data_IF_794734240861
#
_entry.id   IF_794734240861
#
_cell.length_a   1.000
_cell.length_b   1.000
_cell.length_c   1.000
_cell.angle_alpha   90.00
_cell.angle_beta   90.00
_cell.angle_gamma   90.00
#
_symmetry.space_group_name_H-M   'P 1'
#
loop_
_entity.id
_entity.type
_entity.pdbx_description
1 polymer ?
#
# COMPACT_ATOMS: atom_id res chain seq x y z
N UNK A 1 -16.72 5.11 0.69
CA UNK A 1 -15.61 3.54 1.02
C UNK A 1 -15.99 1.83 0.53
N UNK A 2 -17.06 1.66 0.68
CA UNK A 2 -17.17 0.31 0.53
C UNK A 2 -16.92 -0.23 -0.86
N UNK A 3 -17.35 0.79 -1.75
CA UNK A 3 -17.06 0.74 -2.83
C UNK A 3 -15.48 0.59 -3.64
N UNK A 4 -14.84 1.39 -3.29
CA UNK A 4 -13.33 0.96 -3.60
C UNK A 4 -12.67 -0.10 -3.13
N UNK A 5 -13.32 -0.66 -1.54
CA UNK A 5 -12.90 -2.00 -1.10
C UNK A 5 -13.27 -2.96 -1.87
N UNK A 6 -14.52 -3.27 -2.60
CA UNK A 6 -15.13 -4.29 -3.39
C UNK A 6 -14.42 -4.10 -4.66
N UNK A 7 -14.15 -3.06 -5.10
CA UNK A 7 -13.11 -2.91 -6.18
C UNK A 7 -11.85 -3.40 -5.87
N UNK A 8 -11.36 -3.20 -5.10
CA UNK A 8 -9.87 -3.39 -5.04
C UNK A 8 -9.92 -5.16 -4.52
N UNK A 9 -11.02 -5.38 -3.79
CA UNK A 9 -10.66 -7.23 -3.68
C UNK A 9 -11.36 -7.92 -5.29
N UNK A 10 -12.23 -7.13 -6.17
CA UNK A 10 -12.47 -7.81 -7.30
C UNK A 10 -11.35 -7.99 -8.34
N UNK A 11 -10.49 -6.63 -8.46
CA UNK A 11 -9.17 -6.58 -9.05
C UNK A 11 -8.35 -7.50 -8.24
N UNK A 12 -7.37 -7.45 -7.19
CA UNK A 12 -6.97 -8.68 -6.64
C UNK A 12 -7.14 -10.34 -7.22
N UNK A 13 -8.53 -10.43 -6.95
CA UNK A 13 -9.22 -11.67 -7.35
C UNK A 13 -8.83 -11.62 -8.66
N UNK A 14 -8.96 -11.05 -9.64
CA UNK A 14 -8.86 -11.30 -10.74
C UNK A 14 -7.28 -10.90 -11.43
N UNK A 15 -6.57 -10.90 -10.91
CA UNK A 15 -5.03 -10.75 -10.94
C UNK A 15 -4.35 -11.76 -10.65
N UNK A 16 -4.93 -13.10 -9.34
CA UNK A 16 -4.43 -14.22 -9.27
C UNK A 16 -5.34 -15.18 -10.12
N UNK A 17 -6.63 -14.69 -10.06
CA UNK A 17 -7.41 -16.11 -10.78
C UNK A 17 -7.13 -16.06 -12.16
N UNK A 18 -7.33 -15.16 -13.06
CA UNK A 18 -6.55 -14.94 -14.28
C UNK A 18 -5.01 -15.12 -14.92
N UNK A 19 -3.95 -15.08 -13.60
CA UNK A 19 -2.35 -15.32 -13.80
C UNK A 19 -2.07 -13.47 -14.55
N UNK A 20 -3.23 -12.65 -14.06
CA UNK A 20 -2.37 -11.07 -14.78
C UNK A 20 -1.95 -10.35 -13.75
N UNK A 21 -0.72 -9.54 -14.42
CA UNK A 21 -0.28 -8.33 -13.69
C UNK A 21 -1.35 -7.11 -13.31
N UNK A 22 -1.27 -6.95 -12.46
CA UNK A 22 -2.56 -5.07 -12.59
C UNK A 22 -1.39 -4.46 -11.86
N UNK A 23 -1.29 -3.14 -12.95
CA UNK A 23 -0.15 -2.15 -12.02
C UNK A 23 -2.02 -0.94 -11.55
N UNK A 24 -1.88 -0.24 -10.59
CA UNK A 24 -2.71 0.58 -9.92
C UNK A 24 -1.97 1.62 -9.29
N UNK A 25 -2.57 2.67 -9.53
CA UNK A 25 -1.93 4.08 -9.13
C UNK A 25 -3.00 4.60 -8.13
N UNK A 26 -2.76 4.29 -6.04
CA UNK A 26 -3.26 4.94 -5.73
C UNK A 26 -2.75 5.90 -4.45
N UNK A 27 -3.73 6.59 -3.42
CA UNK A 27 -3.15 7.96 -2.85
C UNK A 27 -3.15 7.16 -1.45
N UNK A 28 -3.66 5.87 -0.99
CA UNK A 28 -4.17 5.92 0.22
C UNK A 28 -2.99 4.40 0.40
N UNK A 29 -2.29 4.34 1.32
CA UNK A 29 -0.63 3.55 1.46
C UNK A 29 -1.82 2.51 2.52
N UNK A 30 -2.85 2.28 3.00
CA UNK A 30 -3.05 1.52 3.78
C UNK A 30 -4.39 0.71 2.64
N UNK A 31 -4.95 1.07 1.39
CA UNK A 31 -4.94 0.45 0.49
C UNK A 31 -3.97 -0.29 -0.38
N UNK A 32 -3.03 0.24 -0.41
CA UNK A 32 -1.16 -0.24 -1.14
C UNK A 32 -0.91 -2.12 -0.03
N UNK A 33 -1.22 -0.91 1.30
CA UNK A 33 -0.28 -2.29 2.53
C UNK A 33 -1.23 -3.37 2.29
N UNK A 34 -2.49 -3.71 1.95
CA UNK A 34 -3.35 -4.41 1.80
C UNK A 34 -4.16 -5.43 0.61
N UNK A 35 -3.68 -4.80 -0.04
CA UNK A 35 -4.37 -5.36 -1.60
C UNK A 35 -3.16 -5.34 -2.78
N UNK A 36 -1.60 -4.99 -2.34
CA UNK A 36 -0.71 -4.67 -3.43
C UNK A 36 0.51 -6.08 -2.43
N UNK A 37 1.11 -6.60 -4.24
CA UNK A 37 1.59 -7.78 -3.30
C UNK A 37 3.52 -7.07 -3.37
N UNK A 38 3.56 -5.93 -4.59
CA UNK A 38 4.44 -5.11 -4.59
C UNK A 38 4.30 -3.69 -4.69
N UNK A 39 4.86 -2.43 -4.23
CA UNK A 39 5.12 -1.25 -3.90
C UNK A 39 6.17 -0.31 -4.72
N UNK A 40 5.77 0.63 -5.60
CA UNK A 40 6.62 1.51 -6.54
C UNK A 40 6.43 2.83 -5.70
N UNK A 41 6.99 3.51 -5.01
CA UNK A 41 6.73 4.59 -4.15
C UNK A 41 7.29 5.69 -5.04
N UNK A 42 6.83 6.80 -5.23
CA UNK A 42 7.29 8.27 -6.42
C UNK A 42 7.51 9.37 -5.58
N UNK A 43 8.30 9.91 -5.68
CA UNK A 43 8.53 11.29 -4.61
C UNK A 43 9.06 12.55 -5.88
N UNK A 44 8.68 13.63 -5.99
CA UNK A 44 9.33 14.92 -6.80
C UNK A 44 9.70 14.24 -7.96
N UNK A 45 8.99 12.82 -8.68
CA UNK A 45 9.89 12.40 -10.15
C UNK A 45 10.24 11.81 -9.76
N UNK A 46 10.88 11.45 -9.01
CA UNK A 46 11.80 10.08 -8.56
C UNK A 46 10.85 8.72 -7.65
N UNK A 47 11.88 7.74 -8.31
CA UNK A 47 11.18 6.31 -7.35
C UNK A 47 12.17 6.33 -6.32
N UNK A 48 11.48 6.26 -5.03
CA UNK A 48 12.51 6.28 -3.77
C UNK A 48 12.28 5.28 -3.47
N UNK A 49 11.05 3.96 -3.51
CA UNK A 49 11.31 2.85 -3.35
C UNK A 49 10.58 1.65 -4.27
N UNK A 50 11.19 0.84 -4.58
CA UNK A 50 10.37 -0.53 -5.93
C UNK A 50 10.86 -1.54 -5.09
N UNK A 51 9.99 -2.15 -4.11
CA UNK A 51 9.92 -3.70 -3.50
C UNK A 51 8.81 -4.53 -3.43
N UNK A 52 9.11 -5.37 -2.49
CA UNK A 52 7.68 -5.84 -1.96
C UNK A 52 7.34 -5.02 -0.89
N UNK A 53 5.57 -5.03 -1.17
CA UNK A 53 5.27 -4.32 -0.05
C UNK A 53 5.48 -4.51 1.30
N UNK A 54 6.04 -6.00 1.74
CA UNK A 54 6.50 -5.99 3.01
C UNK A 54 7.75 -5.43 3.36
N UNK A 55 8.49 -5.05 2.61
CA UNK A 55 9.52 -4.40 2.78
C UNK A 55 9.12 -2.91 2.81
N UNK A 56 8.31 -2.44 1.83
CA UNK A 56 7.94 -0.87 1.72
C UNK A 56 7.37 -0.39 2.79
N UNK A 57 6.35 -1.26 3.38
CA UNK A 57 5.43 -0.99 4.73
C UNK A 57 6.22 -0.98 5.74
N UNK A 58 7.37 0.18 6.28
CA UNK A 58 7.96 0.57 7.75
C UNK A 58 7.87 1.75 7.60
N UNK A 59 7.85 1.91 9.38
CA UNK A 59 7.97 3.43 9.73
C UNK A 59 8.46 4.38 8.64
N UNK A 60 10.08 4.16 8.66
CA UNK A 60 11.64 4.63 8.50
C UNK A 60 11.05 4.63 7.10
N UNK A 61 10.65 3.58 6.00
CA UNK A 61 10.29 4.04 4.61
C UNK A 61 9.44 4.92 4.32
N UNK A 62 7.84 4.81 5.11
CA UNK A 62 6.89 5.29 4.48
C UNK A 62 7.20 7.37 5.31
N UNK A 63 7.80 7.31 5.90
CA UNK A 63 8.73 8.91 6.55
C UNK A 63 9.48 9.04 5.21
N UNK A 64 10.17 8.69 4.93
CA UNK A 64 10.81 8.95 3.39
C UNK A 64 9.83 9.61 2.70
N UNK A 65 8.98 8.50 2.15
CA UNK A 65 7.87 9.02 1.29
C UNK A 65 7.06 9.92 1.45
N UNK A 66 6.33 9.94 2.69
CA UNK A 66 5.65 10.91 2.97
C UNK A 66 5.60 12.57 3.81
N UNK A 67 6.67 12.05 4.51
CA UNK A 67 7.97 12.93 4.86
C UNK A 67 6.87 13.32 6.33
N UNK A 68 5.84 12.73 6.83
CA UNK A 68 4.82 12.28 8.26
C UNK A 68 5.83 11.12 9.14
N UNK A 69 5.48 11.26 10.10
CA UNK A 69 5.88 9.97 11.22
C UNK A 69 4.38 9.22 11.02
N UNK A 70 4.85 7.81 10.89
CA UNK A 70 3.56 6.56 10.72
C UNK A 70 4.26 5.43 12.09
N UNK A 71 2.94 5.41 12.79
CA UNK A 71 2.56 4.05 13.41
C UNK A 71 2.51 2.94 12.79
N UNK A 72 2.31 1.55 12.30
CA UNK A 72 2.46 0.31 12.14
C UNK A 72 2.14 -0.52 12.77
N UNK A 73 0.10 -0.64 13.15
CA UNK A 73 -0.07 -1.93 13.27
C UNK A 73 -0.20 -3.06 12.47
N UNK A 74 -0.22 -4.12 12.85
CA UNK A 74 -0.58 -5.33 12.37
C UNK A 74 -1.48 -6.02 13.00
N UNK A 75 -2.62 -6.33 12.64
CA UNK A 75 -3.62 -7.35 12.93
C UNK A 75 -3.69 -8.89 12.59
N UNK A 76 -4.55 -9.57 12.54
CA UNK A 76 -4.65 -11.02 12.24
C UNK A 76 -4.69 -10.97 10.34
N UNK A 77 -5.22 -9.88 10.10
CA UNK A 77 -5.89 -10.00 8.83
C UNK A 77 -5.24 -9.00 8.24
N UNK A 78 -4.75 -7.84 8.42
CA UNK A 78 -4.63 -6.04 8.03
C UNK A 78 -3.38 -5.58 8.59
N UNK A 79 -3.00 -4.74 7.92
CA UNK A 79 -2.00 -3.51 8.10
C UNK A 79 -2.81 -2.41 8.48
N UNK A 80 -2.64 -1.26 9.41
CA UNK A 80 -2.95 -0.09 9.54
C UNK A 80 -1.88 0.69 10.40
N UNK A 81 -1.31 1.68 8.81
CA UNK A 81 -0.54 2.69 8.86
C UNK A 81 -1.55 3.80 9.25
N UNK A 82 -1.11 4.44 10.66
CA UNK A 82 -1.84 5.18 11.37
C UNK A 82 -0.55 6.50 11.10
N UNK A 83 -0.91 7.74 10.62
CA UNK A 83 -0.36 9.35 10.43
C UNK A 83 -0.79 10.07 11.59
N UNK A 84 -1.96 9.72 12.37
CA UNK A 84 -2.88 11.16 13.37
C UNK A 84 -1.44 11.17 14.21
N UNK A 85 -1.54 12.03 14.82
CA UNK A 85 -0.59 12.43 16.00
C UNK A 85 -1.77 12.68 17.01
N UNK A 86 -2.36 11.71 17.82
CA UNK A 86 -3.53 12.30 19.20
C UNK A 86 -2.64 12.22 20.00
#
# INVERSE_FOLDING_TARGET
MRHAVDIMQAITRLARELGKTIVIVIHDINFAANYSDYIIGLKDGEVICDDETTVIVREDMLKKLYGIDFRITRDNATLLCNYYKI
#
